data_IF_318664844275
#
_entry.id   IF_318664844275
#
_cell.length_a   1.000
_cell.length_b   1.000
_cell.length_c   1.000
_cell.angle_alpha   90.00
_cell.angle_beta   90.00
_cell.angle_gamma   90.00
#
_symmetry.space_group_name_H-M   'P 1'
#
loop_
_entity.id
_entity.type
_entity.pdbx_description
1 polymer ?
#
# COMPACT_ATOMS: atom_id res chain seq x y z
N UNK A 1 12.11 1.25 1.42
CA UNK A 1 11.46 2.39 2.06
C UNK A 1 10.23 1.61 2.82
N UNK A 2 9.38 2.67 3.61
CA UNK A 2 8.49 1.86 4.60
C UNK A 2 7.30 1.48 4.15
N UNK A 3 6.51 0.48 4.26
CA UNK A 3 5.45 0.06 4.14
C UNK A 3 4.72 -0.55 5.28
N UNK A 4 3.26 -0.10 5.35
CA UNK A 4 2.45 -1.06 6.17
C UNK A 4 1.50 -1.59 5.58
N UNK A 5 1.97 -2.44 5.36
CA UNK A 5 0.72 -3.72 4.62
C UNK A 5 -0.59 -3.92 5.74
N UNK A 6 -1.44 -3.96 5.23
CA UNK A 6 -2.85 -5.01 5.33
C UNK A 6 -2.93 -6.08 5.72
N UNK A 7 -3.57 -6.72 6.47
CA UNK A 7 -3.67 -8.45 6.74
C UNK A 7 -3.87 -9.13 5.59
N UNK A 8 -4.52 -8.63 4.74
CA UNK A 8 -5.09 -9.09 3.48
C UNK A 8 -4.10 -9.02 2.34
N UNK A 9 -2.78 -8.50 2.43
CA UNK A 9 -1.94 -8.47 1.49
C UNK A 9 -1.01 -9.51 1.88
N UNK A 10 -0.74 -11.10 1.06
CA UNK A 10 0.16 -12.41 1.24
C UNK A 10 1.44 -12.00 1.61
N UNK A 11 1.48 -12.92 2.64
CA UNK A 11 2.92 -13.09 3.24
C UNK A 11 4.15 -12.90 2.14
N UNK A 12 3.90 -13.97 1.00
CA UNK A 12 4.25 -13.73 -0.19
C UNK A 12 5.37 -12.77 -0.71
N UNK A 13 4.24 -11.65 -0.74
CA UNK A 13 4.42 -10.37 -0.89
C UNK A 13 5.56 -9.73 -0.12
N UNK A 14 5.12 -10.04 1.31
CA UNK A 14 5.69 -9.15 2.67
C UNK A 14 7.11 -9.81 2.40
N UNK A 15 7.44 -11.05 2.36
CA UNK A 15 8.60 -11.54 1.77
C UNK A 15 9.66 -10.91 1.52
N UNK A 16 8.92 -10.61 -0.39
CA UNK A 16 9.71 -10.67 -1.26
C UNK A 16 10.30 -8.92 -0.85
N UNK A 17 8.94 -8.19 -0.71
CA UNK A 17 9.60 -6.46 0.01
C UNK A 17 10.83 -6.91 0.87
N UNK A 18 10.91 -7.39 1.63
CA UNK A 18 11.81 -7.22 2.69
C UNK A 18 12.60 -8.06 2.11
N UNK A 19 13.34 -8.81 1.36
CA UNK A 19 14.30 -8.91 0.60
C UNK A 19 14.80 -7.84 -0.06
N UNK A 20 14.30 -7.19 -0.71
CA UNK A 20 14.23 -6.47 -1.74
C UNK A 20 14.55 -4.97 -0.35
N UNK A 21 14.84 -4.89 0.33
CA UNK A 21 15.45 -4.15 1.74
C UNK A 21 14.59 -3.10 2.02
N UNK A 22 13.15 -3.25 1.86
CA UNK A 22 12.09 -2.48 2.19
C UNK A 22 11.86 -2.91 4.09
N UNK A 23 11.05 -1.56 4.26
CA UNK A 23 11.37 -2.11 5.90
C UNK A 23 9.31 -2.37 5.90
N UNK A 24 8.78 -3.15 6.07
CA UNK A 24 7.53 -3.54 5.94
C UNK A 24 7.21 -4.02 7.61
N UNK A 25 6.08 -3.22 8.05
CA UNK A 25 4.86 -3.61 9.91
C UNK A 25 3.96 -4.22 8.43
N UNK A 26 3.73 -5.55 8.77
CA UNK A 26 2.81 -6.17 8.38
C UNK A 26 1.78 -6.51 9.93
N UNK A 27 0.42 -6.21 9.28
CA UNK A 27 -0.60 -6.23 10.53
C UNK A 27 -0.99 -7.62 10.69
N UNK A 28 -1.02 -8.89 10.01
CA UNK A 28 -1.16 -10.37 10.20
C UNK A 28 0.09 -10.76 11.09
N UNK A 29 1.02 -9.97 11.20
CA UNK A 29 2.15 -10.59 12.30
C UNK A 29 2.18 -9.91 13.33
N UNK A 30 1.98 -8.30 13.87
CA UNK A 30 1.65 -7.54 14.78
C UNK A 30 0.21 -7.87 15.94
N UNK A 31 -0.69 -7.23 15.24
CA UNK A 31 -1.87 -7.17 15.36
C UNK A 31 -3.39 -7.57 14.75
N UNK A 32 -3.39 -8.79 14.48
CA UNK A 32 -4.34 -9.18 13.39
C UNK A 32 -5.61 -8.82 13.96
N UNK A 33 -6.59 -8.63 12.70
CA UNK A 33 -7.89 -8.39 12.94
C UNK A 33 -8.10 -6.98 13.91
N UNK A 34 -7.38 -5.90 13.63
CA UNK A 34 -7.55 -4.59 13.92
C UNK A 34 -8.71 -3.91 12.80
N UNK A 35 -9.13 -2.51 13.50
CA UNK A 35 -9.87 -1.87 12.61
C UNK A 35 -8.83 -0.98 11.74
N UNK A 36 -9.78 -0.56 10.69
CA UNK A 36 -8.94 0.16 9.41
C UNK A 36 -8.21 1.15 10.31
N UNK A 37 -9.06 1.75 10.44
CA UNK A 37 -8.23 3.09 11.21
C UNK A 37 -7.32 2.96 12.10
N UNK A 38 -6.57 1.66 12.87
CA UNK A 38 -5.78 1.61 13.50
C UNK A 38 -4.63 1.54 12.27
N UNK A 39 -4.46 0.47 11.24
CA UNK A 39 -3.70 0.47 10.64
C UNK A 39 -3.02 1.45 9.57
N UNK A 40 -4.33 2.37 9.60
CA UNK A 40 -4.10 4.27 8.54
C UNK A 40 -3.00 5.07 9.93
N UNK A 41 -3.16 4.71 11.23
CA UNK A 41 -2.99 5.38 11.97
C UNK A 41 -1.42 5.20 12.30
N UNK A 42 -1.38 3.65 12.05
CA UNK A 42 0.46 2.93 12.10
C UNK A 42 1.05 3.95 10.75
N UNK A 43 0.44 3.52 9.74
CA UNK A 43 1.13 4.01 8.79
C UNK A 43 1.54 5.67 8.46
N UNK A 44 0.25 6.30 8.86
CA UNK A 44 0.98 8.01 9.31
C UNK A 44 2.02 8.14 10.73
N UNK A 45 1.83 7.39 11.34
CA UNK A 45 2.81 8.18 12.74
C UNK A 45 4.45 7.31 11.87
N UNK A 46 4.34 6.23 11.03
CA UNK A 46 5.76 5.77 10.49
C UNK A 46 5.91 6.42 9.23
N UNK A 47 5.28 7.31 8.86
CA UNK A 47 5.36 8.04 7.86
C UNK A 47 5.38 6.50 6.09
N UNK A 48 5.25 5.83 6.84
CA UNK A 48 5.17 4.89 5.46
C UNK A 48 4.06 4.94 4.41
N UNK A 49 4.04 3.85 3.51
CA UNK A 49 3.10 3.68 2.07
C UNK A 49 2.26 2.36 2.77
N UNK A 50 0.65 2.89 2.77
CA UNK A 50 0.18 2.06 3.16
C UNK A 50 -0.22 1.28 1.99
N UNK A 51 -0.52 -0.64 2.41
CA UNK A 51 -0.42 -1.43 1.34
C UNK A 51 -1.82 -2.05 1.62
N UNK A 52 -2.59 -2.28 0.65
CA UNK A 52 -3.99 -3.12 0.97
C UNK A 52 -4.05 -3.76 -0.22
N UNK A 53 -5.33 -4.75 0.01
CA UNK A 53 -5.79 -5.57 -1.29
C UNK A 53 -7.02 -5.57 -1.01
N UNK A 54 -7.48 -4.08 0.39
CA UNK A 54 -9.18 -3.71 0.45
C UNK A 54 -9.27 -2.79 -0.93
N UNK A 55 -10.18 -2.72 -1.64
CA UNK A 55 -10.90 -1.41 -2.19
C UNK A 55 -11.33 -0.89 -1.23
N UNK A 56 -12.46 -1.17 -0.56
CA UNK A 56 -13.31 -0.31 0.68
C UNK A 56 -12.04 0.45 1.49
N UNK A 57 -10.98 -0.59 2.15
CA UNK A 57 -10.24 0.49 2.88
C UNK A 57 -9.12 2.22 2.08
N UNK A 58 -8.81 0.91 0.65
CA UNK A 58 -8.29 1.94 0.34
C UNK A 58 -8.94 3.27 -0.53
N UNK A 59 -10.12 3.13 -0.82
CA UNK A 59 -11.31 3.79 -1.17
C UNK A 59 -11.45 4.76 0.14
N UNK A 60 -11.55 4.80 1.21
CA UNK A 60 -11.83 5.28 2.49
C UNK A 60 -10.40 6.30 2.87
N UNK A 61 -9.32 5.54 2.78
CA UNK A 61 -8.34 6.80 2.91
C UNK A 61 -8.01 7.59 1.82
N UNK A 62 -8.59 7.33 0.55
CA UNK A 62 -8.55 8.46 -0.64
C UNK A 62 -9.67 9.35 -0.48
N UNK A 63 -10.46 8.95 -0.19
CA UNK A 63 -11.90 9.58 0.04
C UNK A 63 -11.62 10.92 1.04
N UNK A 64 -10.88 10.20 2.03
CA UNK A 64 -10.59 11.09 3.62
C UNK A 64 -9.34 12.42 3.41
N UNK A 65 -8.87 11.79 2.62
CA UNK A 65 -7.78 13.06 1.85
C UNK A 65 -6.89 13.00 3.37
N UNK A 66 -6.32 12.39 4.27
CA UNK A 66 -5.49 12.30 5.19
C UNK A 66 -4.29 12.45 4.84
N UNK A 67 -3.64 12.75 5.30
CA UNK A 67 -1.95 12.63 5.04
C UNK A 67 -1.50 11.77 5.38
N UNK A 68 -0.82 10.70 4.20
CA UNK A 68 -0.30 9.76 4.38
C UNK A 68 0.75 10.12 3.45
N UNK A 69 2.03 9.03 3.66
CA UNK A 69 2.83 8.80 2.98
C UNK A 69 2.75 8.04 1.52
N UNK A 70 1.39 8.20 0.95
CA UNK A 70 0.94 7.32 0.26
C UNK A 70 -0.11 5.94 0.32
N UNK A 71 -0.74 5.17 -0.74
CA UNK A 71 -1.33 4.46 -0.80
C UNK A 71 -0.66 3.58 -1.73
N UNK A 72 -0.78 2.29 -1.99
CA UNK A 72 -1.06 0.99 -2.30
C UNK A 72 -2.23 0.27 -2.73
N UNK A 73 -3.01 0.83 -3.61
CA UNK A 73 -4.50 -0.52 -3.68
C UNK A 73 -3.76 -1.90 -4.73
N UNK A 74 -3.58 -2.94 -4.55
CA UNK A 74 -3.15 -4.26 -5.12
C UNK A 74 -4.26 -4.79 -5.50
N UNK A 75 -4.62 -4.69 -6.93
CA UNK A 75 -6.14 -5.31 -7.49
C UNK A 75 -5.47 -6.59 -8.26
N UNK A 76 -4.89 -7.19 -7.75
CA UNK A 76 -4.57 -8.81 -8.60
C UNK A 76 -5.14 -10.08 -8.03
N UNK A 77 -6.62 -9.33 -8.36
CA UNK A 77 -6.94 -11.04 -8.11
C UNK A 77 -7.07 -12.04 -9.14
N UNK A 78 -6.86 -13.47 -9.52
CA UNK A 78 -6.86 -13.89 -10.55
C UNK A 78 -5.15 -14.12 -11.07
N UNK A 79 -4.19 -13.95 -10.16
CA UNK A 79 -3.07 -13.88 -10.83
C UNK A 79 -2.59 -15.55 -9.32
N UNK A 80 -2.15 -16.13 -9.75
CA UNK A 80 -1.35 -16.88 -8.85
C UNK A 80 -0.23 -16.07 -8.02
N UNK A 81 -0.10 -16.85 -6.77
CA UNK A 81 1.16 -15.65 -5.59
C UNK A 81 1.80 -15.40 -6.28
N UNK A 82 3.01 -16.43 -7.29
CA UNK A 82 4.08 -16.44 -7.44
C UNK A 82 4.43 -14.83 -8.53
N UNK A 83 3.18 -14.44 -9.39
CA UNK A 83 2.42 -13.63 -10.19
C UNK A 83 2.27 -12.27 -9.52
N UNK A 84 1.70 -12.10 -8.44
CA UNK A 84 1.50 -11.40 -7.44
C UNK A 84 2.74 -10.71 -7.03
N UNK A 85 3.80 -11.49 -6.25
CA UNK A 85 5.04 -11.11 -5.88
C UNK A 85 6.01 -10.19 -7.05
N UNK A 86 5.39 -10.88 -8.52
CA UNK A 86 6.61 -10.20 -9.30
C UNK A 86 5.76 -8.80 -9.79
N UNK A 87 4.95 -8.71 -9.87
CA UNK A 87 4.04 -7.70 -10.42
C UNK A 87 4.44 -6.48 -8.89
N UNK A 88 4.00 -6.81 -8.17
CA UNK A 88 4.31 -5.65 -6.95
C UNK A 88 5.69 -5.56 -6.50
N UNK A 89 6.39 -6.50 -6.83
CA UNK A 89 8.13 -6.14 -6.90
C UNK A 89 8.42 -4.87 -8.16
N UNK A 90 7.88 -5.62 -9.09
CA UNK A 90 8.17 -4.88 -10.30
C UNK A 90 7.79 -3.54 -10.12
N UNK A 91 6.62 -3.34 -9.69
CA UNK A 91 6.19 -1.81 -9.48
C UNK A 91 6.50 -0.81 -8.45
N UNK A 92 7.04 -1.56 -7.43
CA UNK A 92 7.73 -0.42 -6.24
C UNK A 92 9.15 -0.62 -6.48
N UNK A 93 9.56 -1.53 -7.20
CA UNK A 93 11.05 -1.30 -7.54
C UNK A 93 10.93 0.08 -9.04
N UNK A 94 10.49 0.09 -9.46
CA UNK A 94 9.99 0.95 -11.29
C UNK A 94 9.36 2.44 -10.39
N UNK A 95 8.53 2.40 -9.59
CA UNK A 95 7.54 3.61 -9.84
C UNK A 95 7.59 3.98 -8.18
N UNK A 96 8.45 3.43 -7.41
CA UNK A 96 8.32 3.60 -5.87
C UNK A 96 8.13 4.98 -5.16
N UNK A 97 9.07 5.67 -6.04
CA UNK A 97 9.21 7.10 -5.77
C UNK A 97 8.07 7.96 -6.53
N UNK A 98 7.26 7.76 -7.52
CA UNK A 98 6.13 8.39 -7.57
C UNK A 98 5.06 8.03 -6.65
N UNK A 99 4.87 6.61 -5.95
CA UNK A 99 3.62 6.34 -5.01
C UNK A 99 3.94 6.97 -3.75
N UNK A 100 5.01 7.53 -3.42
CA UNK A 100 5.11 8.55 -2.28
C UNK A 100 3.65 9.92 -2.40
N UNK A 101 3.16 9.75 -1.04
CA UNK A 101 1.77 10.84 -1.28
C UNK A 101 1.50 10.90 -2.56
N UNK A 102 1.01 9.31 -2.81
CA UNK A 102 -0.07 9.15 -4.18
C UNK A 102 -0.66 8.09 -3.71
N UNK A 103 -2.09 8.13 -4.43
CA UNK A 103 -2.77 7.02 -4.58
C UNK A 103 -2.35 6.07 -5.55
N UNK A 104 -2.01 4.74 -5.56
CA UNK A 104 -1.06 4.12 -6.74
C UNK A 104 -2.69 3.18 -6.72
N UNK A 105 -3.03 2.62 -7.73
CA UNK A 105 -3.36 0.95 -8.19
C UNK A 105 -2.11 0.28 -8.77
N UNK A 106 -2.07 -0.72 -8.53
CA UNK A 106 -1.43 -1.95 -8.93
C UNK A 106 -2.76 -2.88 -9.71
N UNK A 107 -2.74 -2.86 -11.00
CA UNK A 107 -3.27 -3.76 -11.32
C UNK A 107 -2.82 -4.76 -12.11
N UNK A 108 -3.71 -5.83 -12.86
CA UNK A 108 -2.92 -7.09 -13.78
C UNK A 108 -2.23 -6.36 -15.37
N UNK A 109 -2.32 -5.14 -15.80
CA UNK A 109 -2.16 -4.75 -17.04
C UNK A 109 -1.70 -2.89 -16.67
N UNK A 110 -2.13 -2.49 -15.39
CA UNK A 110 -1.99 -1.06 -15.45
C UNK A 110 -1.58 -0.77 -13.97
N UNK A 111 -0.71 -0.03 -14.30
CA UNK A 111 -0.19 0.99 -12.88
C UNK A 111 -0.36 2.38 -12.45
N UNK A 112 -2.15 2.75 -11.81
CA UNK A 112 -2.40 3.97 -11.76
C UNK A 112 -1.82 5.05 -10.85
N UNK A 113 -1.18 5.98 -11.05
CA UNK A 113 -0.64 6.65 -9.63
C UNK A 113 -1.33 8.54 -10.00
N UNK A 114 -2.00 8.86 -8.55
CA UNK A 114 -2.64 9.24 -8.78
C UNK A 114 -2.17 10.89 -7.22
N UNK A 115 -1.52 11.59 -7.35
CA UNK A 115 -1.17 12.79 -6.60
C UNK A 115 -2.08 12.72 -5.59
N UNK A 116 -1.98 12.32 -3.81
CA UNK A 116 -2.53 12.40 -3.40
C UNK A 116 -2.81 14.41 -2.79
N UNK A 117 -3.97 15.11 -3.39
CA UNK A 117 -3.79 16.63 -3.24
C UNK A 117 -4.44 17.29 -2.47
N UNK A 118 -4.09 16.65 -1.18
CA UNK A 118 -4.54 17.29 0.19
C UNK A 118 -4.15 18.82 0.52
N UNK A 119 -3.27 19.21 -0.04
CA UNK A 119 -2.85 20.66 -0.16
C UNK A 119 -3.79 21.63 -0.98
N UNK A 120 -4.84 20.85 -1.99
CA UNK A 120 -5.89 21.71 -2.26
C UNK A 120 -6.74 22.06 -1.69
N UNK A 121 -7.48 21.65 -0.07
CA UNK A 121 -8.08 22.25 0.58
C UNK A 121 -7.49 23.32 1.55
N UNK A 122 -6.16 23.71 1.10
CA UNK A 122 -5.64 24.73 1.76
C UNK A 122 -5.89 26.20 1.46
N UNK A 123 -6.59 26.63 0.35
CA UNK A 123 -6.83 27.42 -0.59
C UNK A 123 -8.13 28.07 -0.53
#
# INVERSE_FOLDING_TARGET
MRIVADEGVEQQIIDSLRNDGHSVWYVAEETPSVADEFVLSVAQEQNALLMTSDTDFGELVYRLGKSTSGVALLRLAGLPSLGKVARVAWAIKTYGKEMENSFTVISLRSIRIRKLTADLNQN
#
